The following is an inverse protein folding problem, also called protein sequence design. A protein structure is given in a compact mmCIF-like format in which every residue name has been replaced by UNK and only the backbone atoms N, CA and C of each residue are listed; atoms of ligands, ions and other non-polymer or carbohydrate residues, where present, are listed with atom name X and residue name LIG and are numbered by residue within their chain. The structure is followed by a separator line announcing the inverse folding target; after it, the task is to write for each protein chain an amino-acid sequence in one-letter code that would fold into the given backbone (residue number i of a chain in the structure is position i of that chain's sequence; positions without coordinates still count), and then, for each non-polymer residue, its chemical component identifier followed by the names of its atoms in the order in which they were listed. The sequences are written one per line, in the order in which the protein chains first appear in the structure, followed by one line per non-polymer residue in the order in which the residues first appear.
data_IF_724169676745
#
_entry.id   IF_724169676745
#
_cell.length_a   1.000
_cell.length_b   1.000
_cell.length_c   1.000
_cell.angle_alpha   90.00
_cell.angle_beta   90.00
_cell.angle_gamma   90.00
#
_symmetry.space_group_name_H-M   'P 1'
#
loop_
_entity.id
_entity.type
_entity.pdbx_description
1 polymer ?
#
# COMPACT_ATOMS: atom_id res chain seq x y z
N UNK A 1 -25.00 20.49 -2.21
CA UNK A 1 -24.47 19.57 -2.91
C UNK A 1 -24.66 18.51 -2.95
N UNK A 2 -24.75 17.16 -4.42
CA UNK A 2 -24.58 15.79 -4.08
C UNK A 2 -23.37 15.51 -3.83
N UNK A 3 -22.76 14.75 -3.19
CA UNK A 3 -21.03 14.14 -3.62
C UNK A 3 -20.77 13.45 -4.68
N UNK A 4 -20.04 14.22 -5.13
CA UNK A 4 -19.65 13.22 -6.27
C UNK A 4 -18.92 11.49 -5.62
N UNK A 5 -19.09 11.06 -6.73
CA UNK A 5 -18.92 9.61 -6.31
C UNK A 5 -17.29 9.60 -6.59
N UNK A 6 -16.81 8.72 -5.89
CA UNK A 6 -15.30 8.43 -5.71
C UNK A 6 -14.93 7.16 -6.75
N UNK A 7 -14.39 7.62 -8.22
CA UNK A 7 -13.93 6.58 -8.91
C UNK A 7 -12.37 6.17 -8.95
N UNK A 8 -11.70 6.23 -7.93
CA UNK A 8 -10.08 6.46 -8.08
C UNK A 8 -9.82 5.38 -7.29
N UNK A 9 -10.20 5.35 -5.78
CA UNK A 9 -10.04 4.75 -4.97
C UNK A 9 -11.37 5.14 -3.47
N UNK A 10 -11.17 4.28 -2.57
CA UNK A 10 -12.05 3.84 -1.23
C UNK A 10 -11.62 5.16 0.03
N UNK A 11 -10.78 6.08 -0.37
CA UNK A 11 -10.51 7.12 0.74
C UNK A 11 -11.58 8.02 0.61
N UNK A 12 -11.16 8.97 2.19
CA UNK A 12 -11.89 9.97 2.82
C UNK A 12 -11.39 11.65 1.97
N UNK A 13 -12.06 12.16 2.10
CA UNK A 13 -11.67 13.80 1.80
C UNK A 13 -10.04 14.06 2.61
N UNK A 14 -10.28 13.80 3.94
CA UNK A 14 -8.90 14.03 4.87
C UNK A 14 -7.96 12.70 4.19
N UNK A 15 -8.05 11.86 4.36
CA UNK A 15 -7.02 10.60 3.68
C UNK A 15 -6.51 10.95 1.89
N UNK A 16 -7.37 11.40 1.62
CA UNK A 16 -6.75 12.35 0.39
C UNK A 16 -5.79 13.25 0.41
N UNK A 17 -6.08 14.20 1.38
CA UNK A 17 -5.43 15.16 2.03
C UNK A 17 -4.10 15.03 2.05
N UNK A 18 -3.96 13.65 3.18
CA UNK A 18 -2.86 13.49 3.80
C UNK A 18 -1.53 13.05 2.69
N UNK A 19 -2.27 12.53 1.53
CA UNK A 19 -1.59 11.84 0.33
C UNK A 19 -0.75 13.02 -0.82
N UNK A 20 -1.18 14.01 -0.95
CA UNK A 20 -1.05 15.63 -0.84
C UNK A 20 0.33 15.98 -0.33
N UNK A 21 1.02 15.60 0.60
CA UNK A 21 2.42 15.40 1.49
C UNK A 21 3.19 15.59 0.63
N UNK A 22 4.80 15.66 0.24
CA UNK A 22 5.59 15.36 -0.28
C UNK A 22 6.38 14.27 0.50
N UNK A 23 6.11 14.26 2.18
CA UNK A 23 6.82 13.53 2.79
C UNK A 23 6.03 12.63 3.48
N UNK A 24 6.23 11.27 3.43
CA UNK A 24 5.02 10.46 3.95
C UNK A 24 6.33 9.70 5.03
N UNK A 25 5.83 9.73 5.99
CA UNK A 25 6.37 9.24 7.14
C UNK A 25 5.95 8.24 7.71
N UNK A 26 7.02 6.97 7.94
CA UNK A 26 6.03 5.97 8.01
C UNK A 26 6.76 5.13 9.12
N UNK A 27 6.43 4.18 9.99
CA UNK A 27 6.81 3.37 11.58
C UNK A 27 6.59 1.93 11.57
N UNK A 28 6.44 1.31 10.44
CA UNK A 28 5.15 -0.13 10.57
C UNK A 28 6.55 -0.82 11.38
N UNK A 29 5.64 -1.78 12.04
CA UNK A 29 6.40 -3.00 12.89
C UNK A 29 7.10 -4.25 11.80
N UNK A 30 8.08 -4.62 12.69
CA UNK A 30 8.65 -5.89 12.14
C UNK A 30 7.51 -7.10 12.28
N UNK A 31 7.38 -7.93 11.03
CA UNK A 31 6.42 -8.80 10.84
C UNK A 31 7.40 -10.06 11.64
N UNK A 32 7.02 -11.39 11.29
CA UNK A 32 7.53 -12.54 11.82
C UNK A 32 8.40 -12.78 10.18
N UNK A 33 7.65 -12.79 8.60
CA UNK A 33 8.65 -12.75 7.80
C UNK A 33 9.71 -11.67 7.74
N UNK A 34 9.68 -10.37 8.54
CA UNK A 34 11.00 -9.43 8.09
C UNK A 34 12.17 -10.12 8.01
N UNK A 35 12.64 -11.50 8.84
CA UNK A 35 13.84 -11.89 8.93
C UNK A 35 14.33 -12.24 7.70
N UNK A 36 13.19 -13.30 7.52
CA UNK A 36 13.44 -14.13 5.74
C UNK A 36 13.09 -13.20 4.82
N UNK A 37 12.69 -12.15 4.42
CA UNK A 37 12.70 -11.49 3.60
C UNK A 37 13.65 -9.99 3.10
N UNK A 38 14.50 -9.94 4.59
CA UNK A 38 15.48 -8.90 4.85
C UNK A 38 16.74 -9.65 4.26
N UNK A 39 16.87 -11.50 3.86
CA UNK A 39 18.08 -11.84 3.32
C UNK A 39 18.58 -11.26 1.68
N UNK A 40 17.21 -10.75 1.26
CA UNK A 40 17.46 -10.22 -0.29
C UNK A 40 17.41 -8.56 -0.38
N UNK A 41 17.96 -8.29 0.89
CA UNK A 41 18.53 -7.01 0.90
C UNK A 41 17.72 -5.58 0.35
N UNK A 42 16.82 -5.97 -0.32
CA UNK A 42 16.01 -5.37 -0.98
C UNK A 42 14.59 -5.43 -0.96
N UNK A 43 14.10 -5.08 0.70
CA UNK A 43 12.43 -5.57 1.22
C UNK A 43 12.01 -4.24 1.34
N UNK A 44 10.77 -4.08 1.11
CA UNK A 44 9.86 -2.42 1.57
C UNK A 44 9.17 -3.53 2.32
N UNK A 45 8.37 -2.18 3.36
CA UNK A 45 7.26 -3.43 4.51
C UNK A 45 5.99 -3.01 3.62
N UNK A 46 5.01 -4.15 3.54
CA UNK A 46 3.91 -4.90 3.07
C UNK A 46 3.08 -3.72 3.72
N UNK A 47 2.69 -3.13 4.40
CA UNK A 47 2.09 -1.98 5.15
C UNK A 47 2.39 -0.67 4.25
N UNK A 48 3.43 -0.52 3.87
CA UNK A 48 3.70 0.88 3.03
C UNK A 48 3.18 0.25 1.55
N UNK A 49 3.72 -0.95 1.34
CA UNK A 49 2.66 -1.17 0.22
C UNK A 49 1.24 -1.24 0.35
N UNK A 50 0.71 -1.82 0.89
CA UNK A 50 -0.88 -1.76 0.84
C UNK A 50 -1.47 -0.49 1.17
N UNK A 51 -0.53 0.40 1.94
CA UNK A 51 -1.02 1.76 1.90
C UNK A 51 -0.53 2.54 0.65
N UNK A 52 0.11 2.31 -0.54
CA UNK A 52 0.34 2.81 -1.89
C UNK A 52 -1.03 1.98 -2.56
N UNK A 53 -1.43 0.61 -2.56
CA UNK A 53 -2.29 -0.12 -3.37
C UNK A 53 -3.07 0.79 -3.07
N UNK A 54 -3.78 0.83 -1.97
CA UNK A 54 -5.26 1.42 -0.93
C UNK A 54 -5.47 3.09 -2.18
N UNK A 55 -4.11 3.78 -2.07
CA UNK A 55 -4.58 4.84 -2.47
C UNK A 55 -4.56 4.98 -4.24
N UNK A 56 -3.89 4.42 -5.01
CA UNK A 56 -4.11 3.53 -6.23
C UNK A 56 -4.97 3.05 -6.86
N UNK A 57 -5.94 1.85 -6.27
CA UNK A 57 -7.00 1.04 -6.21
C UNK A 57 -8.41 1.43 -5.51
N UNK A 58 -9.21 0.67 -6.04
CA UNK A 58 -10.40 0.16 -4.91
C UNK A 58 -10.21 -1.44 -4.68
N UNK A 59 -11.49 -1.71 -3.47
CA UNK A 59 -11.45 -2.74 -3.05
C UNK A 59 -11.91 -3.87 -4.01
N UNK A 60 -11.28 -5.26 -3.92
CA UNK A 60 -12.09 -6.26 -5.04
C UNK A 60 -10.96 -6.11 -6.47
N UNK A 61 -10.47 -4.55 -6.85
CA UNK A 61 -9.46 -4.63 -7.88
C UNK A 61 -8.13 -5.60 -7.78
N UNK A 62 -7.97 -6.02 -8.93
CA UNK A 62 -6.67 -7.27 -9.37
C UNK A 62 -5.30 -6.25 -8.85
N UNK A 63 -4.42 -6.57 -8.18
CA UNK A 63 -3.09 -6.02 -8.55
C UNK A 63 -1.84 -7.07 -9.10
N UNK A 64 -1.23 -6.41 -10.02
CA UNK A 64 -0.21 -7.69 -10.86
C UNK A 64 1.09 -6.84 -10.78
N UNK A 65 2.13 -7.62 -9.72
CA UNK A 65 3.17 -7.18 -9.85
C UNK A 65 4.07 -8.21 -10.32
N UNK A 66 4.43 -8.16 -11.30
CA UNK A 66 5.36 -9.26 -12.46
C UNK A 66 7.51 -9.04 -12.04
N UNK A 67 7.27 -8.21 -10.70
CA UNK A 67 8.77 -8.17 -10.35
C UNK A 67 8.24 -8.53 -9.06
N UNK A 68 7.64 -9.63 -8.59
CA UNK A 68 7.47 -9.39 -7.14
C UNK A 68 8.42 -9.79 -6.52
N UNK A 69 9.96 -10.11 -6.68
CA UNK A 69 10.99 -10.52 -5.65
C UNK A 69 10.85 -11.09 -4.52
N UNK A 70 10.90 -10.43 -3.04
CA UNK A 70 10.70 -11.30 -1.52
C UNK A 70 8.76 -11.12 -1.69
N UNK A 71 8.59 -10.62 -2.34
CA UNK A 71 6.62 -10.34 -2.20
C UNK A 71 5.68 -9.38 -1.77
N UNK A 72 6.93 -8.26 -1.40
CA UNK A 72 6.45 -6.82 -1.07
C UNK A 72 5.12 -6.72 -1.11
N UNK A 73 4.95 -6.36 -2.57
CA UNK A 73 3.56 -5.51 -3.38
C UNK A 73 2.89 -6.85 -2.72
N UNK A 74 2.86 -8.17 -3.28
CA UNK A 74 1.59 -9.06 -3.01
C UNK A 74 1.43 -9.11 -1.91
N UNK A 75 2.23 -9.38 -0.59
CA UNK A 75 1.76 -9.17 0.73
C UNK A 75 1.16 -7.82 1.50
N UNK A 76 1.05 -6.42 0.74
CA UNK A 76 0.68 -5.26 0.46
C UNK A 76 -0.79 -5.30 -0.07
N UNK A 77 -0.83 -6.21 -1.05
CA UNK A 77 -1.96 -6.12 -1.44
C UNK A 77 -3.43 -7.61 -0.84
N UNK A 78 -2.87 -8.56 -0.45
CA UNK A 78 -3.42 -8.97 0.73
C UNK A 78 -4.05 -8.58 2.12
N UNK A 79 -3.56 -7.28 2.41
CA UNK A 79 -3.55 -6.34 3.71
C UNK A 79 -4.40 -5.51 2.93
N UNK A 80 -4.65 -4.80 1.70
CA UNK A 80 -5.19 -3.71 0.56
C UNK A 80 -6.44 -3.71 1.70
#
# INVERSE_FOLDING_TARGET
MARRRNLLNNLSGSEWLYWTDSLYLTAYAVDATHGLRKAHGAMKPPELMADIIRFFTKRDELVLDPFAGVGGTLLGAALA
#
